data_IF_539754469131
#
_entry.id   IF_539754469131
#
_cell.length_a   1.000
_cell.length_b   1.000
_cell.length_c   1.000
_cell.angle_alpha   90.00
_cell.angle_beta   90.00
_cell.angle_gamma   90.00
#
_symmetry.space_group_name_H-M   'P 1'
#
loop_
_entity.id
_entity.type
_entity.pdbx_description
1 polymer ?
#
# COMPACT_ATOMS: atom_id res chain seq x y z
N UNK A 1 -11.61 -27.53 16.36
CA UNK A 1 -10.80 -26.79 15.06
C UNK A 1 -12.19 -26.34 14.79
N UNK A 2 -11.97 -24.39 14.83
CA UNK A 2 -12.49 -23.81 13.81
C UNK A 2 -13.14 -24.72 12.35
N UNK A 3 -13.87 -24.52 12.11
CA UNK A 3 -14.43 -24.91 10.37
C UNK A 3 -14.72 -23.49 8.91
N UNK A 4 -14.76 -23.11 9.57
CA UNK A 4 -15.36 -21.46 9.26
C UNK A 4 -14.31 -20.38 8.73
N UNK A 5 -14.44 -19.69 8.28
CA UNK A 5 -13.89 -18.41 7.70
C UNK A 5 -14.19 -17.23 9.11
N UNK A 6 -13.02 -16.75 9.67
CA UNK A 6 -13.33 -15.74 10.72
C UNK A 6 -11.74 -15.01 10.21
N UNK A 7 -12.17 -13.77 10.86
CA UNK A 7 -11.16 -12.67 11.09
C UNK A 7 -10.24 -12.14 12.45
N UNK A 8 -9.58 -11.89 12.40
CA UNK A 8 -8.92 -11.19 13.60
C UNK A 8 -8.04 -10.65 13.19
N UNK A 9 -8.08 -9.52 14.76
CA UNK A 9 -7.42 -8.19 14.72
C UNK A 9 -6.63 -8.23 16.11
N UNK A 10 -5.04 -8.06 15.52
CA UNK A 10 -4.53 -7.94 16.96
C UNK A 10 -3.38 -6.34 16.61
N UNK A 11 -3.20 -5.61 17.84
CA UNK A 11 -2.43 -4.50 17.86
C UNK A 11 -1.29 -4.36 19.04
N UNK A 12 -0.32 -3.50 18.42
CA UNK A 12 0.55 -4.02 19.18
C UNK A 12 0.40 -3.20 20.65
N UNK A 13 0.72 -3.90 21.94
CA UNK A 13 0.31 -4.01 23.31
C UNK A 13 -1.09 -3.73 23.50
N UNK A 14 -1.77 -4.63 22.70
CA UNK A 14 -2.95 -4.70 23.65
C UNK A 14 -2.97 -6.54 23.20
N UNK A 15 -4.04 -6.87 24.61
CA UNK A 15 -4.34 -8.50 24.43
C UNK A 15 -4.58 -8.59 23.02
N UNK A 16 -4.20 -10.19 22.35
CA UNK A 16 -4.75 -10.15 21.05
C UNK A 16 -6.29 -10.74 20.55
N UNK A 17 -6.99 -10.56 22.04
CA UNK A 17 -8.65 -11.00 22.00
C UNK A 17 -9.33 -9.09 22.38
N UNK A 18 -8.32 -8.08 22.03
CA UNK A 18 -8.89 -7.00 23.08
C UNK A 18 -9.96 -6.62 21.96
N UNK A 19 -10.27 -6.91 20.33
CA UNK A 19 -11.32 -6.80 19.70
C UNK A 19 -11.73 -7.79 18.80
N UNK A 20 -13.14 -7.95 18.92
CA UNK A 20 -13.82 -8.86 17.66
C UNK A 20 -14.32 -7.87 16.24
N UNK A 21 -14.19 -8.37 14.95
CA UNK A 21 -14.09 -7.79 14.02
C UNK A 21 -15.07 -8.16 13.49
N UNK A 22 -16.08 -6.89 13.66
CA UNK A 22 -17.46 -6.95 12.76
C UNK A 22 -17.54 -6.56 11.23
N UNK A 23 -16.76 -6.01 10.89
CA UNK A 23 -16.61 -5.58 9.23
C UNK A 23 -15.29 -5.11 9.29
N UNK A 24 -15.20 -4.77 7.68
CA UNK A 24 -13.77 -4.40 6.89
C UNK A 24 -13.91 -3.75 5.78
N UNK A 25 -12.91 -2.99 5.06
CA UNK A 25 -13.21 -2.71 4.03
C UNK A 25 -11.28 -2.48 3.39
N UNK A 26 -11.21 -3.26 2.90
CA UNK A 26 -9.32 -2.99 2.21
C UNK A 26 -9.80 -2.70 0.67
N UNK A 27 -8.84 -1.34 0.56
CA UNK A 27 -8.66 -0.74 -0.84
C UNK A 27 -7.16 -1.08 -0.81
N UNK A 28 -6.79 -1.17 -2.28
CA UNK A 28 -5.29 -1.40 -2.52
C UNK A 28 -5.56 -1.00 -4.25
N UNK A 29 -4.36 -0.69 -4.32
CA UNK A 29 -3.68 -0.64 -6.01
C UNK A 29 -2.32 -0.45 -6.32
N UNK A 30 -1.99 -0.66 -7.62
CA UNK A 30 -0.38 -0.45 -7.69
C UNK A 30 -0.45 1.44 -7.57
N UNK A 31 1.03 1.73 -6.75
CA UNK A 31 1.51 3.06 -6.53
C UNK A 31 0.75 4.05 -5.58
N UNK A 32 -0.04 3.32 -4.41
CA UNK A 32 -0.74 3.74 -3.69
C UNK A 32 -0.96 3.33 -2.46
N UNK A 33 -0.92 4.15 -1.78
CA UNK A 33 -1.63 3.53 -0.22
C UNK A 33 -2.57 2.84 -0.01
N UNK A 34 -2.30 1.63 0.92
CA UNK A 34 -3.81 1.16 0.99
C UNK A 34 -4.35 1.68 2.15
N UNK A 35 -5.66 1.45 2.05
CA UNK A 35 -6.62 1.55 3.45
C UNK A 35 -7.81 0.77 3.93
N UNK A 36 -7.20 0.08 5.10
CA UNK A 36 -8.14 -0.06 5.56
C UNK A 36 -8.85 0.12 6.79
N UNK A 37 -10.28 0.08 6.55
CA UNK A 37 -11.14 0.37 7.48
C UNK A 37 -12.04 -0.38 8.09
N UNK A 38 -11.98 -0.76 9.50
CA UNK A 38 -12.42 -1.27 10.16
C UNK A 38 -13.92 -1.14 11.18
N UNK A 39 -14.52 -1.81 11.75
CA UNK A 39 -15.18 -1.70 12.59
C UNK A 39 -15.20 -2.79 13.35
N UNK A 40 -15.14 -3.00 15.37
CA UNK A 40 -14.55 -3.52 16.07
C UNK A 40 -15.75 -3.76 16.98
N UNK A 41 -15.59 -4.73 17.94
CA UNK A 41 -16.54 -4.18 18.87
C UNK A 41 -15.44 -4.87 20.10
N UNK A 42 -15.55 -4.20 21.38
CA UNK A 42 -14.61 -4.99 22.77
C UNK A 42 -16.11 -4.89 23.74
N UNK A 43 -15.28 -6.38 24.71
CA UNK A 43 -15.95 -6.42 25.87
C UNK A 43 -15.75 -6.15 27.14
N UNK A 44 -14.11 -6.16 26.32
CA UNK A 44 -13.12 -5.99 27.73
C UNK A 44 -13.00 -4.16 28.01
N UNK A 45 -12.76 -3.47 27.13
CA UNK A 45 -12.27 -2.19 27.16
C UNK A 45 -13.50 -1.54 26.90
N UNK A 46 -14.48 -0.70 27.86
CA UNK A 46 -15.50 -0.29 27.98
C UNK A 46 -14.86 1.44 27.80
N UNK A 47 -13.72 1.44 27.72
CA UNK A 47 -13.18 3.35 27.29
C UNK A 47 -11.70 2.35 27.47
N UNK A 48 -11.04 2.63 25.89
CA UNK A 48 -9.92 2.50 25.84
C UNK A 48 -9.04 4.31 25.50
N UNK A 49 -7.80 4.37 26.19
CA UNK A 49 -7.17 5.55 25.69
C UNK A 49 -6.23 5.54 24.00
N UNK A 50 -6.84 6.61 23.52
CA UNK A 50 -6.36 6.71 21.72
C UNK A 50 -4.84 6.40 21.97
N UNK A 51 -4.17 6.90 22.83
CA UNK A 51 -2.19 6.89 22.96
C UNK A 51 -2.39 5.16 22.73
N UNK A 52 -3.23 4.39 23.74
CA UNK A 52 -2.67 3.33 23.33
C UNK A 52 -2.81 2.05 22.08
N UNK A 53 -3.60 2.72 20.90
CA UNK A 53 -3.59 2.46 19.53
C UNK A 53 -3.05 2.84 18.86
N UNK A 54 -2.64 4.34 18.32
CA UNK A 54 -2.21 5.50 17.54
C UNK A 54 -1.03 5.20 17.24
N UNK A 55 -0.40 5.29 16.26
CA UNK A 55 0.64 4.98 15.41
C UNK A 55 1.31 3.64 16.00
N UNK A 56 0.20 2.88 16.76
CA UNK A 56 0.66 1.01 17.29
C UNK A 56 0.48 0.47 15.32
N UNK A 57 1.12 -0.93 15.34
CA UNK A 57 0.91 -1.95 14.59
C UNK A 57 -0.31 -2.40 14.61
N UNK A 58 -1.04 -2.58 13.70
CA UNK A 58 -2.28 -3.87 13.63
C UNK A 58 -2.19 -4.74 12.54
N UNK A 59 -2.59 -5.35 12.81
CA UNK A 59 -2.22 -7.31 12.27
C UNK A 59 -3.89 -7.40 11.85
N UNK A 60 -4.72 -7.73 10.81
CA UNK A 60 -6.41 -8.07 10.22
C UNK A 60 -5.63 -9.65 9.53
N UNK A 61 -6.15 -11.03 10.43
CA UNK A 61 -5.69 -12.02 9.59
C UNK A 61 -6.94 -12.49 8.91
N UNK A 62 -7.12 -12.90 8.00
CA UNK A 62 -8.26 -13.82 7.77
C UNK A 62 -8.01 -15.16 7.99
N UNK A 63 -8.60 -15.87 8.33
CA UNK A 63 -8.52 -17.43 8.63
C UNK A 63 -9.44 -18.61 7.59
N UNK A 64 -9.63 -19.47 6.73
CA UNK A 64 -10.11 -20.10 6.47
C UNK A 64 -9.85 -21.78 7.51
N UNK A 65 -10.66 -21.97 8.44
CA UNK A 65 -10.65 -23.10 9.60
C UNK A 65 -9.02 -22.79 10.18
N UNK A 66 -8.44 -23.32 10.32
CA UNK A 66 -6.91 -22.94 11.09
C UNK A 66 -5.53 -22.32 10.23
N UNK A 67 -5.93 -22.30 8.74
CA UNK A 67 -5.56 -21.58 7.78
C UNK A 67 -5.23 -20.60 7.60
N UNK A 68 -4.10 -19.66 7.76
CA UNK A 68 -3.79 -18.35 6.80
C UNK A 68 -4.15 -17.98 6.17
N UNK A 69 -5.43 -17.33 5.62
CA UNK A 69 -5.56 -17.12 4.02
C UNK A 69 -4.68 -15.61 3.96
N UNK A 70 -4.89 -14.70 4.20
CA UNK A 70 -4.41 -13.62 4.53
C UNK A 70 -4.14 -12.82 5.64
N UNK A 71 -2.74 -12.13 5.69
CA UNK A 71 -2.49 -10.89 6.59
C UNK A 71 -2.44 -9.53 6.06
N UNK A 72 -2.84 -8.90 6.46
CA UNK A 72 -2.59 -6.90 6.42
C UNK A 72 -2.07 -6.52 7.61
N UNK A 73 -0.74 -6.09 7.47
CA UNK A 73 0.04 -5.43 8.66
C UNK A 73 -0.04 -3.90 8.44
N UNK A 74 -0.13 -2.91 9.13
CA UNK A 74 -0.26 -1.49 8.81
C UNK A 74 -0.04 -1.02 10.27
N UNK A 75 -0.09 0.40 9.87
CA UNK A 75 0.00 1.60 11.36
C UNK A 75 -1.33 1.68 11.75
N UNK A 76 -1.95 1.80 12.69
CA UNK A 76 -3.54 2.81 13.05
C UNK A 76 -3.22 4.08 13.00
N UNK A 77 -3.68 4.85 12.15
CA UNK A 77 -2.98 6.15 11.67
C UNK A 77 -5.10 7.11 12.24
N UNK A 78 -6.02 6.26 12.31
CA UNK A 78 -7.03 6.85 12.79
C UNK A 78 -7.52 6.09 13.78
N UNK A 79 -8.70 6.01 14.74
CA UNK A 79 -9.48 5.61 16.11
C UNK A 79 -10.29 6.14 16.52
N UNK A 80 -11.43 5.54 16.57
CA UNK A 80 -12.69 6.41 16.94
C UNK A 80 -13.49 5.67 18.21
N UNK A 81 -14.36 6.36 19.36
CA UNK A 81 -15.11 5.52 20.03
C UNK A 81 -16.41 5.80 20.06
N UNK A 82 -17.09 4.66 19.69
CA UNK A 82 -18.64 4.68 19.28
C UNK A 82 -19.23 4.52 20.36
N UNK A 83 -20.93 3.99 20.06
CA UNK A 83 -21.91 3.58 21.54
C UNK A 83 -21.51 2.46 22.11
N UNK A 84 -21.88 2.40 23.04
CA UNK A 84 -21.95 1.50 23.94
C UNK A 84 -23.59 0.85 24.21
N UNK A 85 -23.69 -0.50 23.43
CA UNK A 85 -25.01 -0.91 23.24
C UNK A 85 -25.30 -1.70 25.03
N UNK A 86 -24.30 -1.42 25.95
CA UNK A 86 -24.61 -2.28 27.67
C UNK A 86 -23.96 -3.61 27.54
N UNK A 87 -23.29 -4.37 26.76
CA UNK A 87 -22.38 -6.03 26.40
C UNK A 87 -21.13 -5.12 26.20
N UNK A 88 -21.29 -4.23 24.59
CA UNK A 88 -20.03 -4.24 24.28
C UNK A 88 -19.51 -3.00 23.53
N UNK A 89 -18.55 -2.04 23.57
CA UNK A 89 -18.51 -1.12 22.94
C UNK A 89 -17.78 -1.26 21.53
N UNK A 90 -18.39 -0.16 20.62
CA UNK A 90 -18.39 0.02 18.87
C UNK A 90 -16.72 0.78 18.98
N UNK A 91 -16.10 0.19 18.46
CA UNK A 91 -15.21 1.42 17.56
C UNK A 91 -14.61 1.22 16.39
N UNK A 92 -14.38 2.02 15.65
CA UNK A 92 -13.99 2.51 14.28
C UNK A 92 -12.60 2.37 14.35
N UNK A 93 -11.53 1.94 13.39
CA UNK A 93 -10.16 2.67 13.25
C UNK A 93 -9.92 2.31 11.50
N UNK A 94 -8.90 3.00 11.29
CA UNK A 94 -8.14 3.00 9.94
C UNK A 94 -6.61 2.98 10.27
N UNK A 95 -6.06 1.90 8.94
CA UNK A 95 -4.93 0.76 9.09
C UNK A 95 -4.60 1.37 7.64
N UNK A 96 -2.81 2.15 7.97
CA UNK A 96 -2.36 2.18 6.93
C UNK A 96 -1.00 1.87 6.51
N UNK A 97 -0.19 1.83 5.34
CA UNK A 97 1.03 1.62 5.60
C UNK A 97 2.08 2.21 5.94
N UNK A 98 2.52 1.51 6.80
CA UNK A 98 4.30 2.38 7.26
C UNK A 98 4.64 3.62 6.55
N UNK A 99 4.48 3.41 5.00
CA UNK A 99 4.84 4.67 4.36
C UNK A 99 3.93 5.33 3.95
N UNK A 100 2.58 5.68 4.95
CA UNK A 100 1.72 6.71 5.06
C UNK A 100 2.21 7.83 5.82
N UNK A 101 3.23 7.83 6.77
CA UNK A 101 3.92 8.75 7.82
C UNK A 101 4.52 9.86 6.92
N UNK A 102 4.78 9.16 5.58
CA UNK A 102 5.87 9.94 4.46
C UNK A 102 4.67 11.35 4.25
N UNK A 103 3.35 11.23 3.98
CA UNK A 103 2.37 12.27 3.90
C UNK A 103 2.12 13.15 4.80
N UNK A 104 2.94 13.30 6.20
CA UNK A 104 2.49 13.86 7.15
C UNK A 104 3.67 15.05 7.14
N UNK A 105 5.08 14.88 6.57
CA UNK A 105 5.99 15.57 6.63
C UNK A 105 6.04 16.32 5.27
N UNK A 106 6.36 17.78 4.75
CA UNK A 106 6.82 18.37 3.84
C UNK A 106 8.14 19.44 4.23
N UNK A 107 9.17 18.95 2.87
CA UNK A 107 10.60 19.67 3.08
C UNK A 107 10.69 20.31 2.01
N UNK A 108 12.05 21.31 1.79
CA UNK A 108 12.63 21.81 1.06
C UNK A 108 14.31 21.16 1.46
N UNK A 109 14.03 20.52 0.23
CA UNK A 109 16.25 20.33 0.21
C UNK A 109 16.22 19.56 -1.39
N UNK A 110 17.97 19.67 -1.61
CA UNK A 110 18.49 19.82 -2.94
C UNK A 110 19.01 18.07 -2.60
N UNK A 111 18.46 17.33 -3.86
CA UNK A 111 19.47 15.76 -3.82
C UNK A 111 20.85 16.58 -5.17
N UNK A 112 22.23 16.11 -5.15
CA UNK A 112 23.02 16.60 -6.04
C UNK A 112 23.42 15.12 -6.46
N UNK A 113 23.83 14.93 -7.26
CA UNK A 113 24.50 13.74 -8.22
C UNK A 113 23.93 12.14 -7.31
N UNK A 114 22.70 12.25 -7.10
CA UNK A 114 22.21 11.09 -6.56
C UNK A 114 21.14 10.08 -7.60
N UNK A 115 21.38 8.91 -7.24
CA UNK A 115 20.07 8.14 -8.06
C UNK A 115 18.67 7.77 -7.43
N UNK A 116 17.73 7.15 -8.31
CA UNK A 116 16.70 7.36 -7.68
C UNK A 116 16.54 6.30 -6.84
N UNK A 117 17.71 5.59 -6.66
CA UNK A 117 17.71 4.18 -5.47
C UNK A 117 18.10 5.12 -4.02
N UNK A 118 18.75 6.26 -4.48
CA UNK A 118 19.54 6.79 -3.32
C UNK A 118 18.61 7.82 -2.81
N UNK A 119 18.11 8.43 -3.64
CA UNK A 119 16.93 9.37 -3.10
C UNK A 119 15.43 9.17 -2.48
N UNK A 120 15.09 7.51 -3.25
CA UNK A 120 14.07 7.22 -2.46
C UNK A 120 14.61 6.59 -1.01
N UNK A 121 15.53 5.53 -1.16
CA UNK A 121 16.28 5.45 0.49
C UNK A 121 16.43 6.48 1.39
N UNK A 122 16.71 7.50 1.13
CA UNK A 122 16.83 8.69 1.89
C UNK A 122 15.27 8.92 2.16
N UNK A 123 14.24 9.33 1.64
CA UNK A 123 13.10 9.43 1.92
C UNK A 123 12.61 8.42 2.93
N UNK A 124 12.68 6.97 2.32
CA UNK A 124 12.14 5.71 3.21
C UNK A 124 12.41 5.95 4.53
N UNK A 125 14.16 5.72 4.88
CA UNK A 125 14.86 5.77 5.74
C UNK A 125 14.40 7.15 7.19
N UNK A 126 14.60 7.82 6.92
CA UNK A 126 13.88 9.26 7.28
C UNK A 126 12.61 8.76 7.79
N UNK A 127 11.59 8.10 7.54
CA UNK A 127 10.25 7.88 7.53
C UNK A 127 10.05 6.61 8.29
N UNK A 128 11.06 5.93 8.79
CA UNK A 128 11.82 4.75 8.72
C UNK A 128 10.64 3.62 8.59
N UNK A 129 10.74 3.45 7.22
CA UNK A 129 10.21 2.19 6.18
C UNK A 129 11.90 1.67 6.11
N UNK A 130 12.13 0.53 6.49
CA UNK A 130 13.02 -0.31 6.22
C UNK A 130 12.99 -1.09 5.65
N UNK A 131 12.37 -1.76 5.51
CA UNK A 131 11.47 -3.15 4.54
C UNK A 131 10.86 -2.90 3.30
N UNK A 132 12.03 -2.49 2.34
CA UNK A 132 11.45 -2.39 0.84
C UNK A 132 12.74 -2.93 0.19
N UNK A 133 12.27 -3.02 -1.05
CA UNK A 133 12.89 -3.65 -2.19
C UNK A 133 12.99 -2.82 -3.56
N UNK A 134 14.21 -2.46 -4.47
CA UNK A 134 14.53 -1.80 -5.21
C UNK A 134 14.58 -2.65 -6.13
N UNK A 135 13.50 -3.34 -7.44
CA UNK A 135 13.89 -4.28 -8.17
C UNK A 135 13.64 -3.16 -9.65
N UNK A 136 14.69 -2.73 -10.36
CA UNK A 136 15.09 -2.13 -11.43
C UNK A 136 15.91 -3.14 -12.31
N UNK A 137 15.05 -2.79 -13.11
CA UNK A 137 15.85 -3.87 -14.73
C UNK A 137 16.18 -2.60 -15.43
N UNK A 138 15.86 -1.12 -15.78
CA UNK A 138 16.33 -0.44 -16.32
C UNK A 138 17.65 0.50 -15.73
N UNK A 139 18.62 0.94 -16.63
CA UNK A 139 19.16 1.77 -16.01
C UNK A 139 18.57 3.17 -15.62
N UNK A 140 18.63 3.54 -14.41
CA UNK A 140 18.41 5.04 -13.66
C UNK A 140 19.66 6.15 -13.26
N UNK A 141 19.75 6.83 -14.51
CA UNK A 141 21.36 7.37 -14.16
C UNK A 141 20.71 8.66 -12.84
N UNK A 142 22.17 9.12 -12.23
CA UNK A 142 21.97 9.45 -10.91
C UNK A 142 21.67 11.40 -11.62
N UNK A 143 21.05 12.12 -11.38
CA UNK A 143 20.58 13.35 -11.33
C UNK A 143 21.07 14.17 -11.13
N UNK A 144 21.77 15.09 -11.69
CA UNK A 144 22.69 16.11 -11.72
C UNK A 144 22.59 16.98 -10.14
N UNK A 145 21.05 17.56 -10.55
CA UNK A 145 20.34 17.99 -9.60
C UNK A 145 18.41 18.07 -9.36
N UNK A 146 18.43 17.54 -8.12
CA UNK A 146 16.82 17.44 -8.08
C UNK A 146 16.53 18.49 -7.04
N UNK A 147 15.41 18.70 -6.92
CA UNK A 147 14.86 19.47 -5.37
C UNK A 147 13.35 18.90 -5.06
N UNK A 148 13.15 18.41 -3.75
CA UNK A 148 12.18 18.73 -3.04
C UNK A 148 11.60 20.14 -2.61
N UNK A 149 10.28 20.55 -3.19
CA UNK A 149 10.27 21.92 -3.18
C UNK A 149 9.01 22.18 -2.42
N UNK A 150 8.81 21.78 -1.31
CA UNK A 150 7.35 22.53 -0.32
C UNK A 150 5.92 21.07 -1.00
N UNK A 151 6.86 20.31 -0.85
CA UNK A 151 5.86 18.93 -1.39
C UNK A 151 5.77 17.95 -0.29
N UNK A 152 4.68 17.22 0.45
CA UNK A 152 5.05 16.30 0.95
C UNK A 152 6.25 14.69 0.86
N UNK A 153 7.09 13.71 1.25
CA UNK A 153 7.66 13.07 1.38
C UNK A 153 7.50 12.10 0.65
N UNK A 154 5.40 11.84 0.44
CA UNK A 154 4.94 11.06 -0.05
C UNK A 154 4.94 11.90 -1.50
N UNK A 155 4.52 12.87 -1.93
CA UNK A 155 4.37 13.40 -2.78
C UNK A 155 5.40 13.58 -3.86
N UNK A 156 6.99 13.75 -3.28
CA UNK A 156 8.28 13.77 -3.74
C UNK A 156 8.37 12.43 -4.28
N UNK A 157 7.97 11.18 -3.26
CA UNK A 157 8.10 9.97 -3.83
C UNK A 157 7.65 9.45 -4.89
N UNK A 158 6.49 9.25 -5.08
CA UNK A 158 5.22 9.02 -6.01
C UNK A 158 5.70 9.93 -7.39
N UNK A 159 6.08 11.32 -7.14
CA UNK A 159 6.76 12.24 -8.31
C UNK A 159 7.85 11.78 -9.13
N UNK A 160 8.73 11.09 -8.27
CA UNK A 160 9.96 10.99 -8.68
C UNK A 160 9.94 9.51 -9.25
N UNK A 161 9.08 8.07 -8.46
CA UNK A 161 8.69 7.44 -9.23
C UNK A 161 8.05 7.53 -10.51
N UNK A 162 7.45 7.86 -11.01
CA UNK A 162 6.54 8.24 -11.88
C UNK A 162 7.13 8.72 -13.00
N UNK A 163 8.41 9.99 -13.02
CA UNK A 163 9.14 10.31 -13.79
C UNK A 163 10.12 8.71 -14.32
N UNK A 164 10.91 8.07 -13.81
CA UNK A 164 11.30 6.85 -13.58
C UNK A 164 10.65 5.59 -14.46
N UNK A 165 9.36 6.06 -14.33
CA UNK A 165 8.09 4.53 -14.87
C UNK A 165 8.66 3.82 -13.80
N UNK A 166 8.52 3.85 -12.46
CA UNK A 166 8.60 2.84 -11.34
C UNK A 166 7.29 2.96 -10.50
N UNK A 167 6.69 1.88 -10.67
CA UNK A 167 5.59 1.39 -9.63
C UNK A 167 6.08 0.85 -8.31
N UNK A 168 4.90 1.20 -7.21
CA UNK A 168 5.24 0.31 -6.49
C UNK A 168 3.81 -0.43 -5.65
N UNK A 169 4.14 -1.41 -5.05
CA UNK A 169 3.09 -2.41 -4.13
C UNK A 169 3.68 -2.47 -2.83
N UNK A 170 2.52 -3.26 -1.94
CA UNK A 170 2.96 -3.95 -0.56
C UNK A 170 2.81 -5.26 -0.65
N UNK A 171 4.42 -5.81 -0.65
CA UNK A 171 4.44 -7.41 -0.89
C UNK A 171 3.55 -8.24 0.37
N UNK A 172 2.59 -8.97 0.42
CA UNK A 172 1.65 -9.56 1.28
C UNK A 172 2.65 -10.50 1.91
N UNK A 173 2.74 -10.47 2.95
CA UNK A 173 3.28 -11.56 4.00
C UNK A 173 2.72 -12.54 4.21
N UNK A 174 2.46 -13.67 3.10
CA UNK A 174 2.39 -15.16 3.07
C UNK A 174 3.62 -16.01 3.68
N UNK A 175 5.15 -15.48 3.96
CA UNK A 175 6.11 -15.98 3.80
C UNK A 175 6.79 -15.45 5.25
N UNK A 176 6.62 -14.12 5.04
CA UNK A 176 7.06 -13.71 6.64
C UNK A 176 5.70 -12.51 7.35
N UNK A 177 6.24 -12.13 8.24
CA UNK A 177 5.19 -11.52 9.57
C UNK A 177 5.22 -9.93 9.31
N UNK A 178 6.43 -9.59 7.98
CA UNK A 178 6.70 -8.51 8.01
C UNK A 178 6.02 -8.23 6.23
N UNK A 179 5.25 -7.49 6.17
CA UNK A 179 4.79 -6.43 4.84
C UNK A 179 6.36 -5.82 4.27
N UNK A 180 6.55 -5.65 3.30
CA UNK A 180 7.80 -5.09 2.84
C UNK A 180 7.42 -3.79 1.22
N UNK A 181 7.78 -3.02 1.23
CA UNK A 181 7.56 -1.86 0.03
C UNK A 181 8.22 -2.47 -1.05
N UNK A 182 7.63 -3.15 -2.24
CA UNK A 182 8.29 -3.23 -3.30
C UNK A 182 8.63 -1.79 -4.45
N UNK A 183 9.65 -1.71 -5.06
CA UNK A 183 9.53 -0.50 -5.72
C UNK A 183 10.08 -1.04 -7.79
N UNK A 184 9.32 -1.57 -8.02
CA UNK A 184 9.90 -1.74 -9.44
C UNK A 184 9.55 -1.23 -11.11
N UNK A 185 10.25 -1.43 -11.84
CA UNK A 185 9.82 -0.38 -13.14
C UNK A 185 9.41 -1.38 -14.38
N UNK A 186 9.30 -2.80 -14.24
CA UNK A 186 8.77 -4.08 -14.90
C UNK A 186 7.85 -4.87 -14.19
N UNK A 187 7.12 -5.11 -14.99
CA UNK A 187 5.97 -6.63 -14.59
C UNK A 187 6.16 -7.63 -14.47
N UNK A 188 7.94 -8.05 -14.86
CA UNK A 188 8.31 -9.09 -14.54
C UNK A 188 8.61 -9.48 -13.04
N UNK A 189 8.98 -8.78 -11.53
CA UNK A 189 8.87 -8.53 -10.77
C UNK A 189 8.24 -9.04 -9.94
N UNK A 190 6.24 -8.55 -10.51
CA UNK A 190 5.05 -9.64 -9.66
C UNK A 190 4.97 -10.59 -9.39
N UNK A 191 4.41 -10.95 -8.59
CA UNK A 191 4.14 -12.42 -8.09
C UNK A 191 4.01 -13.02 -9.54
N UNK A 192 4.62 -14.71 -9.28
CA UNK A 192 3.56 -15.71 -10.42
C UNK A 192 2.53 -15.81 -10.46
N UNK A 193 2.16 -15.94 -11.54
CA UNK A 193 0.90 -16.37 -11.89
C UNK A 193 -0.36 -17.08 -11.18
N UNK A 194 -1.27 -17.14 -10.40
CA UNK A 194 -2.30 -18.27 -9.58
C UNK A 194 -3.49 -18.40 -10.46
N UNK A 195 -4.27 -19.55 -10.49
CA UNK A 195 -5.30 -20.45 -10.90
C UNK A 195 -6.35 -20.21 -9.33
N UNK A 196 -7.39 -19.31 -10.06
CA UNK A 196 -8.84 -19.07 -9.32
C UNK A 196 -9.86 -19.23 -9.89
N UNK A 197 -10.96 -20.08 -8.99
CA UNK A 197 -11.79 -20.69 -10.18
C UNK A 197 -12.50 -19.93 -10.31
N UNK A 198 -13.36 -19.72 -11.95
CA UNK A 198 -14.67 -18.63 -11.99
C UNK A 198 -15.79 -19.59 -11.66
N UNK A 199 -16.71 -18.85 -10.86
CA UNK A 199 -17.57 -19.51 -10.34
C UNK A 199 -19.49 -18.85 -10.43
N UNK A 200 -19.97 -18.07 -11.03
CA UNK A 200 -20.82 -16.88 -10.96
C UNK A 200 -22.81 -17.53 -10.36
N UNK A 201 -22.60 -18.65 -10.41
CA UNK A 201 -23.40 -19.60 -9.43
C UNK A 201 -23.43 -18.95 -7.93
N UNK A 202 -23.44 -18.14 -7.51
CA UNK A 202 -23.36 -17.95 -5.50
C UNK A 202 -24.76 -17.89 -5.16
N UNK A 203 -25.46 -19.10 -5.78
CA UNK A 203 -26.95 -19.46 -4.97
C UNK A 203 -27.08 -21.06 -4.31
N UNK A 204 -26.10 -22.10 -5.26
CA UNK A 204 -26.55 -23.53 -5.18
C UNK A 204 -25.23 -24.10 -4.19
N UNK A 205 -24.03 -23.59 -4.53
CA UNK A 205 -22.94 -24.05 -3.83
C UNK A 205 -22.12 -23.45 -2.36
N UNK A 206 -21.74 -24.64 -1.52
CA UNK A 206 -20.80 -23.73 -0.38
C UNK A 206 -19.52 -23.64 -1.61
N UNK A 207 -19.45 -22.40 -1.85
CA UNK A 207 -18.57 -22.38 -3.20
C UNK A 207 -16.86 -22.30 -2.24
N UNK A 208 -15.88 -23.10 -2.94
CA UNK A 208 -14.33 -22.68 -2.53
C UNK A 208 -13.96 -21.61 -3.10
N UNK A 209 -13.19 -20.88 -2.54
CA UNK A 209 -12.24 -19.70 -3.35
C UNK A 209 -12.35 -19.49 -4.16
N UNK A 210 -13.21 -18.42 -5.13
CA UNK A 210 -13.65 -18.51 -6.77
C UNK A 210 -13.43 -17.35 -6.66
N UNK A 211 -13.61 -16.40 -8.36
CA UNK A 211 -14.65 -15.37 -9.23
C UNK A 211 -15.72 -15.59 -9.25
N UNK A 212 -16.30 -14.64 -8.73
CA UNK A 212 -17.60 -14.52 -8.76
C UNK A 212 -17.90 -13.56 -10.12
N UNK A 213 -17.50 -12.17 -9.99
CA UNK A 213 -17.79 -11.74 -11.05
C UNK A 213 -16.83 -10.72 -11.98
N UNK A 214 -16.91 -11.27 -13.30
CA UNK A 214 -16.12 -10.63 -14.06
C UNK A 214 -16.53 -9.28 -14.83
N UNK A 215 -16.10 -8.41 -15.02
CA UNK A 215 -16.32 -6.92 -15.91
C UNK A 215 -15.12 -6.78 -16.88
N UNK A 216 -15.45 -6.36 -18.13
CA UNK A 216 -14.61 -5.66 -19.11
C UNK A 216 -15.19 -4.42 -19.77
N UNK A 217 -14.37 -4.12 -20.15
CA UNK A 217 -14.65 -2.53 -20.44
C UNK A 217 -13.35 -1.59 -20.58
N UNK A 218 -13.76 -0.85 -21.86
CA UNK A 218 -12.76 0.10 -22.20
C UNK A 218 -13.25 1.49 -22.08
N UNK A 219 -11.88 2.33 -22.84
CA UNK A 219 -12.22 3.78 -22.37
C UNK A 219 -11.03 4.04 -23.38
N UNK A 220 -11.52 5.19 -24.69
CA UNK A 220 -10.52 6.56 -25.15
C UNK A 220 -9.36 6.67 -24.54
N UNK A 221 -8.28 6.69 -24.98
CA UNK A 221 -6.83 7.45 -24.17
C UNK A 221 -6.35 8.00 -25.25
N UNK A 222 -5.59 9.08 -24.96
CA UNK A 222 -4.02 9.81 -26.32
C UNK A 222 -3.31 8.71 -26.97
N UNK A 223 -3.23 8.21 -28.51
CA UNK A 223 -2.35 7.63 -29.07
C UNK A 223 -1.10 7.91 -29.16
N UNK A 224 -0.59 9.15 -28.39
CA UNK A 224 1.12 9.22 -28.61
C UNK A 224 1.47 10.84 -27.33
N UNK A 225 2.36 10.44 -27.48
CA UNK A 225 3.03 11.27 -26.38
C UNK A 225 3.99 12.14 -27.54
N UNK A 226 4.59 13.10 -27.23
CA UNK A 226 5.27 13.99 -27.67
C UNK A 226 6.17 14.99 -26.88
N UNK A 227 7.58 15.18 -26.40
CA UNK A 227 8.04 15.74 -25.44
C UNK A 227 9.31 16.63 -26.24
N UNK A 228 9.55 17.60 -25.94
CA UNK A 228 10.91 18.11 -26.26
C UNK A 228 11.47 18.80 -24.96
N UNK A 229 13.08 18.52 -24.84
CA UNK A 229 13.64 19.34 -24.16
C UNK A 229 14.89 20.25 -24.74
N UNK A 230 15.90 20.96 -24.06
CA UNK A 230 16.58 22.19 -24.55
C UNK A 230 17.94 21.77 -23.75
N UNK A 231 19.64 21.55 -24.25
CA UNK A 231 20.26 21.69 -23.66
C UNK A 231 21.69 22.51 -24.30
N UNK A 232 21.65 23.44 -22.89
CA UNK A 232 22.72 24.50 -23.69
C UNK A 232 24.30 24.20 -24.08
N UNK A 233 24.74 23.03 -23.73
CA UNK A 233 25.77 22.41 -23.95
C UNK A 233 25.59 21.56 -25.59
N UNK A 234 24.59 21.59 -25.95
CA UNK A 234 24.20 21.38 -27.27
C UNK A 234 23.44 22.26 -28.24
N UNK A 235 22.90 23.03 -28.71
CA UNK A 235 21.58 23.85 -28.78
C UNK A 235 20.99 23.09 -30.17
N UNK A 236 21.84 22.84 -30.57
CA UNK A 236 21.47 22.18 -32.10
C UNK A 236 20.98 20.61 -31.95
N UNK A 237 20.79 20.04 -30.95
CA UNK A 237 20.09 18.70 -30.51
C UNK A 237 19.03 18.78 -31.03
N UNK A 238 17.83 18.18 -31.50
CA UNK A 238 16.45 18.48 -31.47
C UNK A 238 15.59 18.31 -30.63
N UNK A 239 16.21 17.21 -29.43
CA UNK A 239 15.94 17.11 -27.81
C UNK A 239 14.46 16.58 -28.29
N UNK A 240 13.63 16.02 -29.11
CA UNK A 240 12.23 15.33 -29.37
C UNK A 240 12.03 13.84 -28.85
N UNK A 241 11.28 13.55 -28.16
CA UNK A 241 10.96 12.37 -27.90
C UNK A 241 9.22 11.86 -28.65
N UNK A 242 9.04 10.85 -29.07
CA UNK A 242 7.97 10.72 -29.32
C UNK A 242 7.68 9.45 -29.04
N UNK A 243 6.51 8.68 -28.40
CA UNK A 243 5.87 7.63 -27.76
C UNK A 243 4.82 7.54 -28.45
N UNK A 244 4.37 6.32 -28.60
CA UNK A 244 3.32 6.03 -28.90
C UNK A 244 2.40 5.05 -27.77
N UNK A 245 1.38 5.52 -28.00
CA UNK A 245 0.58 4.94 -26.89
C UNK A 245 0.52 3.00 -27.08
N UNK A 246 0.06 2.22 -25.99
CA UNK A 246 -0.02 0.78 -26.11
C UNK A 246 -1.87 0.42 -26.21
#
# INVERSE_FOLDING_TARGET
MSTGLRFTLEVDGLPPDAFAVVSFHLNQSLSSLFSLDLSLVSQQFLSLEFAQVLDKMAYLTVWQGDDVQRRVKGVVTWFELGENDKNQMLYSMKVCPPLWRTGLRQNFRIFQNEDIESILATILKENGVTEWSPLFSEPHPSREFCVQYGETDYDFLCRMAAEEGIFFYEEHAQKSTDQSLVLCDTVRYLPESFEIPWNPNTRTEVSPLCISQFRYSAQIRPSSVVTKDYTFKRPGWAGRFDQEGQ
#
